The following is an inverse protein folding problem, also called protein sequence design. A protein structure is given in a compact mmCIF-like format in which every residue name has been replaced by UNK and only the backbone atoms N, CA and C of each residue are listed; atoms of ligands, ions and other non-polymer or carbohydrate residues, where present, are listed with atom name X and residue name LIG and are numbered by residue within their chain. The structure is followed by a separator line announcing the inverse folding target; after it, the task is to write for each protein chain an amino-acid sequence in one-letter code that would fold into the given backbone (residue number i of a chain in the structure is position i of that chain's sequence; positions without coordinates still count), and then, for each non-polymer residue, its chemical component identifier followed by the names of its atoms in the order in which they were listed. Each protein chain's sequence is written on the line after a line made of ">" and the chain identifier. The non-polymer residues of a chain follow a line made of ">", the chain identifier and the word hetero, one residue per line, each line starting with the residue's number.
data_IF_558601137746
#
_entry.id   IF_558601137746
#
_cell.length_a   1.000
_cell.length_b   1.000
_cell.length_c   1.000
_cell.angle_alpha   90.00
_cell.angle_beta   90.00
_cell.angle_gamma   90.00
#
_symmetry.space_group_name_H-M   'P 1'
#
loop_
_entity.id
_entity.type
_entity.pdbx_description
1 polymer ?
#
# COMPACT_ATOMS: atom_id res chain seq x y z
N UNK A 1 -1.39 -13.01 22.26
CA UNK A 1 -1.15 -11.46 21.20
C UNK A 1 -0.56 -10.28 21.77
N UNK A 2 0.08 -9.68 21.10
CA UNK A 2 0.62 -8.41 21.67
C UNK A 2 -0.48 -7.67 21.86
N UNK A 3 -0.23 -6.56 22.80
CA UNK A 3 -1.77 -5.46 22.52
C UNK A 3 -1.22 -4.57 21.53
N UNK A 4 -2.04 -4.17 21.17
CA UNK A 4 -1.87 -2.76 20.14
C UNK A 4 -1.24 -1.69 20.66
N UNK A 5 -1.05 -1.31 21.93
CA UNK A 5 -0.05 -0.39 22.82
C UNK A 5 1.47 -0.69 22.98
N UNK A 6 1.60 -2.48 22.78
CA UNK A 6 2.73 -2.63 23.24
C UNK A 6 3.53 -2.88 21.27
N UNK A 7 2.66 -3.08 20.46
CA UNK A 7 2.96 -2.92 19.10
C UNK A 7 3.69 -1.75 18.91
N UNK A 8 2.88 -0.57 18.98
CA UNK A 8 3.20 1.00 18.89
C UNK A 8 4.16 1.24 19.53
N UNK A 9 4.43 0.90 20.73
CA UNK A 9 5.98 1.78 21.56
C UNK A 9 7.13 0.77 20.82
N UNK A 10 7.17 -0.62 19.75
CA UNK A 10 8.10 -1.16 19.09
C UNK A 10 8.29 -0.79 18.12
N UNK A 11 7.00 -0.44 17.06
CA UNK A 11 7.19 -0.82 15.65
C UNK A 11 6.96 1.04 15.10
N UNK A 12 6.41 1.86 15.94
CA UNK A 12 6.25 2.91 15.89
C UNK A 12 7.26 4.11 16.13
N UNK A 13 8.28 4.33 16.28
CA UNK A 13 9.37 5.39 16.92
C UNK A 13 9.04 7.03 16.79
N UNK A 14 9.35 7.36 17.77
CA UNK A 14 8.92 9.10 17.48
C UNK A 14 9.90 9.57 15.80
N UNK A 15 10.80 8.94 15.79
CA UNK A 15 11.33 9.39 14.03
C UNK A 15 10.40 9.15 13.03
N UNK A 16 9.69 8.81 13.08
CA UNK A 16 9.03 8.25 11.81
C UNK A 16 8.01 9.51 11.88
N UNK A 17 7.29 9.68 13.04
CA UNK A 17 6.37 10.78 12.90
C UNK A 17 7.31 12.02 12.69
N UNK A 18 8.63 12.24 13.07
CA UNK A 18 9.30 13.59 12.52
C UNK A 18 9.76 13.35 11.16
N UNK A 19 9.60 12.43 10.41
CA UNK A 19 10.09 12.13 9.10
C UNK A 19 9.10 13.42 8.05
N UNK A 20 9.66 14.30 7.80
CA UNK A 20 9.16 15.35 7.10
C UNK A 20 8.84 14.51 5.73
N UNK A 21 8.49 13.66 5.44
CA UNK A 21 8.49 12.76 4.13
C UNK A 21 7.05 13.47 3.56
N UNK A 22 7.54 14.49 2.71
CA UNK A 22 5.97 15.06 1.78
C UNK A 22 5.15 14.14 1.46
N UNK A 23 5.25 12.93 1.30
CA UNK A 23 4.71 11.75 0.36
C UNK A 23 3.12 11.40 0.45
N UNK A 24 2.96 11.49 2.01
CA UNK A 24 1.41 10.92 2.51
C UNK A 24 0.84 11.69 3.26
N UNK A 25 -0.02 12.74 3.22
CA UNK A 25 -0.42 13.20 4.40
C UNK A 25 -1.96 12.08 5.31
N UNK A 26 -2.13 10.93 4.07
CA UNK A 26 -2.99 10.41 4.89
C UNK A 26 -2.19 9.09 5.71
N UNK A 27 -0.86 8.70 5.39
CA UNK A 27 -0.08 8.06 6.36
C UNK A 27 0.00 9.19 7.98
N UNK A 28 -0.02 9.84 8.14
CA UNK A 28 0.12 11.51 9.11
C UNK A 28 -1.20 11.07 9.79
N UNK A 29 -2.40 11.03 8.94
CA UNK A 29 -3.63 11.55 9.26
C UNK A 29 -4.46 10.45 10.06
N UNK A 30 -4.35 8.88 9.89
CA UNK A 30 -5.20 7.84 10.30
C UNK A 30 -4.31 6.76 10.09
N UNK A 31 -3.84 6.74 9.03
CA UNK A 31 -3.32 5.15 8.31
C UNK A 31 -2.09 4.35 9.70
N UNK A 32 -1.56 5.29 10.54
CA UNK A 32 -0.70 5.04 10.97
C UNK A 32 -1.26 4.78 12.19
N UNK A 33 -2.90 5.13 13.01
CA UNK A 33 -3.72 4.43 13.74
C UNK A 33 -4.14 3.24 13.63
N UNK A 34 -3.98 3.06 12.41
CA UNK A 34 -4.31 1.62 11.50
C UNK A 34 -4.19 0.49 11.42
N UNK A 35 -2.50 0.91 10.86
CA UNK A 35 -1.57 -0.21 10.80
C UNK A 35 -1.80 -1.21 11.46
N UNK A 36 -1.18 -0.66 13.08
CA UNK A 36 -1.10 -1.18 14.26
C UNK A 36 -2.24 -2.65 14.47
N UNK A 37 -3.51 -2.31 13.92
CA UNK A 37 -4.27 -3.44 14.35
C UNK A 37 -4.13 -4.46 12.63
N UNK A 38 -3.77 -4.05 11.67
CA UNK A 38 -3.47 -4.85 10.64
C UNK A 38 -2.34 -5.42 10.83
N UNK A 39 -1.05 -5.05 11.16
CA UNK A 39 0.13 -5.76 12.03
C UNK A 39 -0.48 -6.61 12.83
N UNK A 40 -1.22 -6.48 14.09
CA UNK A 40 -1.62 -7.44 14.79
C UNK A 40 -2.06 -8.94 14.74
N UNK A 41 -3.07 -8.37 13.23
CA UNK A 41 -3.51 -9.52 12.77
C UNK A 41 -2.59 -10.36 11.59
N UNK A 42 -1.55 -9.61 10.98
CA UNK A 42 -0.50 -10.30 10.26
C UNK A 42 0.06 -11.18 11.34
N UNK A 43 1.03 -10.78 12.54
CA UNK A 43 1.76 -11.22 13.41
C UNK A 43 1.64 -13.00 13.34
N UNK A 44 0.45 -13.12 13.95
CA UNK A 44 0.27 -14.77 13.99
C UNK A 44 0.46 -15.37 12.46
N UNK A 45 0.17 -15.06 11.10
CA UNK A 45 0.15 -15.39 10.18
C UNK A 45 1.60 -15.82 9.39
N UNK A 46 1.95 -16.91 8.95
CA UNK A 46 3.32 -17.18 8.18
C UNK A 46 3.50 -16.18 7.11
N UNK A 47 2.91 -15.08 6.60
CA UNK A 47 3.39 -13.99 5.71
C UNK A 47 4.73 -13.20 6.10
N UNK A 48 5.56 -13.33 5.41
CA UNK A 48 6.49 -12.78 5.54
C UNK A 48 6.58 -11.13 5.28
N UNK A 49 7.15 -10.43 5.51
CA UNK A 49 7.28 -9.04 5.35
C UNK A 49 7.68 -8.89 3.97
N UNK A 50 7.89 -9.18 2.85
CA UNK A 50 8.22 -9.35 1.57
C UNK A 50 6.84 -9.96 1.03
N UNK A 51 6.19 -10.99 1.72
CA UNK A 51 4.71 -11.24 0.35
C UNK A 51 3.61 -10.72 1.30
N UNK A 52 4.04 -9.50 2.18
CA UNK A 52 2.62 -8.15 2.12
C UNK A 52 3.35 -7.48 1.38
N UNK A 53 4.24 -7.18 1.06
CA UNK A 53 4.85 -6.02 -0.25
C UNK A 53 4.26 -6.81 -2.00
N UNK A 54 4.01 -8.02 -1.74
CA UNK A 54 3.87 -8.99 -3.05
C UNK A 54 1.91 -8.60 -2.88
N UNK A 55 1.48 -8.61 -2.31
CA UNK A 55 0.56 -8.22 -1.68
C UNK A 55 -0.06 -6.83 -2.21
N UNK A 56 0.44 -5.55 -1.78
CA UNK A 56 0.80 -4.48 -1.87
C UNK A 56 0.83 -3.96 -3.89
N UNK A 57 1.79 -4.86 -4.06
CA UNK A 57 2.01 -4.62 -5.91
C UNK A 57 0.71 -5.23 -6.43
N UNK A 58 0.07 -6.84 -5.85
CA UNK A 58 -0.77 -6.90 -6.52
C UNK A 58 -2.51 -6.04 -5.97
N UNK A 59 -2.67 -5.42 -5.28
CA UNK A 59 -3.42 -3.68 -5.13
C UNK A 59 -3.09 -2.91 -5.96
N UNK A 60 -2.03 -2.49 -6.01
CA UNK A 60 -1.71 -1.25 -7.51
C UNK A 60 -2.16 -1.78 -8.42
N UNK A 61 -1.94 -2.91 -9.33
CA UNK A 61 -1.89 -3.33 -10.42
C UNK A 61 -3.55 -3.45 -10.19
N UNK A 62 -4.45 -3.91 -9.52
CA UNK A 62 -6.22 -4.03 -9.13
C UNK A 62 -6.42 -3.04 -9.45
N UNK A 63 -6.41 -1.49 -8.75
CA UNK A 63 -6.60 -0.21 -8.82
C UNK A 63 -6.35 0.10 -10.30
N UNK A 64 -5.26 -0.04 -10.92
CA UNK A 64 -4.83 0.44 -12.41
C UNK A 64 -5.67 -0.58 -13.21
N UNK A 65 -6.30 -1.77 -12.87
CA UNK A 65 -7.08 -2.52 -13.58
C UNK A 65 -8.66 -2.44 -13.72
N UNK A 66 -8.97 -2.00 -12.20
CA UNK A 66 -9.96 -1.55 -12.14
C UNK A 66 -10.37 0.08 -12.66
N UNK A 67 -9.47 0.94 -12.46
CA UNK A 67 -9.75 2.23 -13.21
C UNK A 67 -9.82 1.85 -14.63
N UNK A 68 -9.84 1.03 -15.36
CA UNK A 68 -10.24 0.69 -16.72
C UNK A 68 -11.38 0.23 -17.12
N UNK A 69 -12.16 0.03 -16.05
CA UNK A 69 -13.40 -0.22 -16.39
C UNK A 69 -14.69 0.43 -16.61
N UNK A 70 -15.85 0.72 -16.99
CA UNK A 70 -16.81 1.85 -17.69
C UNK A 70 -17.71 2.14 -16.28
N UNK A 71 -18.00 3.13 -16.08
CA UNK A 71 -18.90 3.69 -14.83
C UNK A 71 -18.59 4.84 -13.85
N UNK A 72 -19.30 4.94 -12.92
CA UNK A 72 -18.67 6.60 -12.16
C UNK A 72 -18.25 5.28 -10.56
N UNK A 73 -18.47 4.21 -10.55
CA UNK A 73 -18.17 3.45 -9.32
C UNK A 73 -16.40 3.23 -9.38
N UNK A 74 -15.76 2.99 -10.56
CA UNK A 74 -14.17 2.36 -10.67
C UNK A 74 -13.49 3.55 -9.78
N UNK A 75 -13.25 5.10 -10.20
CA UNK A 75 -12.54 5.90 -9.34
C UNK A 75 -12.75 5.67 -7.93
N UNK A 76 -14.19 5.46 -7.33
CA UNK A 76 -14.31 5.12 -5.80
C UNK A 76 -13.74 4.14 -5.38
N UNK A 77 -14.12 2.94 -6.08
CA UNK A 77 -12.74 1.63 -5.85
C UNK A 77 -11.57 1.97 -6.06
N UNK A 78 -10.87 2.43 -6.85
CA UNK A 78 -9.61 2.74 -6.84
C UNK A 78 -9.04 3.78 -5.74
N UNK A 79 -9.72 4.50 -5.24
CA UNK A 79 -9.36 5.16 -3.96
C UNK A 79 -9.19 4.31 -2.75
N UNK A 80 -10.23 3.65 -2.80
CA UNK A 80 -10.10 2.58 -1.85
C UNK A 80 -9.33 1.28 -1.93
N UNK A 81 -8.88 0.73 -3.21
CA UNK A 81 -7.52 0.08 -3.47
C UNK A 81 -6.22 0.33 -2.61
N UNK A 82 -5.82 2.15 -3.32
CA UNK A 82 -4.79 3.32 -3.26
C UNK A 82 -5.33 3.10 -1.73
N UNK A 83 -5.79 3.32 -0.60
CA UNK A 83 -5.66 3.77 0.75
C UNK A 83 -5.63 2.15 1.41
N UNK A 84 -5.86 0.68 1.11
CA UNK A 84 -5.76 -0.32 1.01
C UNK A 84 -4.11 -1.00 0.86
N UNK A 85 -3.56 -0.48 -0.29
CA UNK A 85 -1.66 -0.31 -0.39
C UNK A 85 -1.19 0.56 0.17
N UNK A 86 -1.38 1.60 0.67
CA UNK A 86 -1.06 2.58 1.95
C UNK A 86 -0.86 2.31 3.61
N UNK A 87 -2.13 1.24 3.91
CA UNK A 87 -2.12 0.05 5.09
C UNK A 87 -1.19 -0.80 4.93
N UNK A 88 -0.92 -1.38 3.54
CA UNK A 88 0.09 -2.47 3.48
C UNK A 88 1.18 -2.52 3.62
N UNK A 89 1.61 -0.93 3.34
CA UNK A 89 2.99 -0.27 3.22
C UNK A 89 3.51 0.00 4.64
N UNK A 90 2.71 0.89 5.25
CA UNK A 90 2.63 0.91 6.98
C UNK A 90 2.92 -0.39 7.57
N UNK A 91 2.31 -1.66 7.43
CA UNK A 91 1.97 -3.17 8.45
C UNK A 91 3.42 -3.20 7.96
N UNK A 92 3.97 -3.64 6.42
CA UNK A 92 4.50 -4.40 6.33
C UNK A 92 6.02 -4.10 7.01
N UNK A 93 6.60 -2.55 6.89
CA UNK A 93 7.17 -2.12 7.73
C UNK A 93 7.35 -2.13 9.12
N UNK A 94 6.10 -2.36 10.05
CA UNK A 94 5.69 -2.30 11.10
C UNK A 94 6.31 -3.85 11.60
N UNK A 95 5.93 -5.29 10.89
CA UNK A 95 6.09 -6.47 10.61
C UNK A 95 7.57 -6.71 10.62
N UNK A 96 8.37 -5.95 9.74
CA UNK A 96 9.76 -6.08 9.44
C UNK A 96 10.19 -6.05 10.81
N UNK A 97 9.79 -4.24 11.39
CA UNK A 97 10.84 -4.32 12.91
C UNK A 97 10.03 -5.05 13.78
N UNK A 98 8.60 -5.91 14.35
CA UNK A 98 8.34 -6.76 14.81
C UNK A 98 9.42 -7.83 14.95
N UNK A 99 9.66 -8.14 13.60
CA UNK A 99 10.14 -9.54 13.55
C UNK A 99 11.89 -9.75 13.09
N UNK A 100 12.16 -8.43 13.43
CA UNK A 100 13.39 -7.92 13.39
C UNK A 100 13.91 -8.34 11.82
N UNK A 101 13.41 -8.71 11.01
CA UNK A 101 13.60 -8.73 9.25
C UNK A 101 13.51 -7.91 8.46
N UNK A 102 14.52 -6.70 8.50
CA UNK A 102 14.50 -5.60 7.21
C UNK A 102 15.48 -6.45 6.32
N UNK A 103 15.55 -6.32 4.85
CA UNK A 103 16.05 -7.04 3.79
C UNK A 103 16.09 -5.62 2.65
N UNK A 104 17.44 -5.47 2.15
CA UNK A 104 17.67 -4.09 1.22
C UNK A 104 17.21 -4.75 0.15
N UNK A 105 16.25 -5.78 -0.19
CA UNK A 105 15.63 -6.45 -1.28
C UNK A 105 14.11 -6.15 -1.13
N UNK A 106 13.68 -6.05 0.01
CA UNK A 106 12.50 -5.60 0.83
C UNK A 106 12.08 -4.26 0.17
N UNK A 107 13.26 -3.08 0.80
CA UNK A 107 12.89 -1.52 0.99
C UNK A 107 13.21 -1.60 -0.90
N UNK A 108 13.38 -2.28 -1.78
CA UNK A 108 13.75 -2.33 -3.37
C UNK A 108 12.05 -2.64 -3.93
N UNK A 109 11.79 -3.50 -3.52
CA UNK A 109 10.60 -4.11 -3.50
C UNK A 109 9.25 -3.22 -3.24
N UNK A 110 8.88 -2.60 -2.17
CA UNK A 110 8.27 -1.86 -2.12
C UNK A 110 8.24 -0.83 -2.64
N UNK A 111 9.49 0.11 -2.70
CA UNK A 111 10.13 1.14 -4.51
C UNK A 111 9.25 0.74 -5.02
N UNK A 112 9.58 -0.44 -5.92
CA UNK A 112 8.82 -0.58 -6.94
C UNK A 112 7.55 -0.86 -7.43
N UNK A 113 6.88 -1.13 -6.21
CA UNK A 113 5.44 -1.45 -5.81
C UNK A 113 4.65 -0.14 -6.00
N UNK A 114 5.31 1.08 -5.18
CA UNK A 114 5.06 2.51 -5.04
C UNK A 114 5.01 2.72 -6.90
N UNK A 115 6.01 2.94 -7.09
CA UNK A 115 6.42 3.52 -8.85
C UNK A 115 5.63 2.67 -9.62
N UNK A 116 5.73 1.60 -9.76
CA UNK A 116 4.81 0.58 -10.49
C UNK A 116 3.39 1.00 -10.64
N UNK A 117 2.81 1.70 -9.24
CA UNK A 117 1.10 1.87 -9.20
C UNK A 117 1.06 3.39 -9.91
N UNK A 118 2.40 4.38 -9.08
CA UNK A 118 2.35 5.48 -9.82
C UNK A 118 2.43 5.68 -11.16
N UNK A 119 2.80 4.60 -11.66
CA UNK A 119 2.61 4.56 -13.17
C UNK A 119 1.58 4.12 -14.03
N UNK A 120 1.09 3.14 -13.62
CA UNK A 120 0.11 2.46 -14.12
C UNK A 120 -1.46 3.13 -13.86
N UNK A 121 -1.37 4.35 -12.79
CA UNK A 121 -2.60 4.95 -12.75
C UNK A 121 -3.09 5.65 -14.28
N UNK A 122 -1.88 6.45 -14.23
CA UNK A 122 -1.93 7.79 -15.85
C UNK A 122 -2.14 7.08 -16.47
N UNK A 123 -1.44 5.93 -17.36
CA UNK A 123 -2.17 5.18 -18.51
C UNK A 123 -3.23 4.31 -18.34
N UNK A 124 -3.80 3.83 -16.91
CA UNK A 124 -5.33 3.30 -16.85
C UNK A 124 -6.19 4.31 -17.24
N UNK A 125 -5.91 5.86 -16.55
CA UNK A 125 -6.76 6.40 -17.11
C UNK A 125 -6.61 7.80 -18.34
N UNK A 126 -5.48 7.60 -19.15
CA UNK A 126 -4.99 7.20 -20.68
C UNK A 126 -6.31 6.47 -21.60
N UNK A 127 -5.80 4.97 -21.35
CA UNK A 127 -6.58 4.44 -21.96
C UNK A 127 -8.22 4.13 -21.82
N UNK A 128 -8.59 4.71 -20.51
CA UNK A 128 -10.09 5.33 -19.89
C UNK A 128 -10.36 6.63 -20.79
N UNK A 129 -9.89 7.13 -20.83
CA UNK A 129 -9.98 8.51 -21.59
C UNK A 129 -10.08 8.74 -23.10
N UNK A 130 -9.58 7.41 -23.72
CA UNK A 130 -9.48 7.38 -24.98
C UNK A 130 -10.49 6.34 -25.45
N UNK A 131 -11.60 5.79 -24.82
CA UNK A 131 -12.72 5.21 -25.03
C UNK A 131 -12.54 3.59 -24.60
N UNK A 132 -11.69 3.40 -23.76
CA UNK A 132 -11.64 2.17 -23.33
C UNK A 132 -10.47 1.17 -24.21
N UNK A 133 -10.01 -0.30 -24.05
CA UNK A 133 -9.65 -1.14 -24.56
C UNK A 133 -10.12 -1.18 -25.81
N UNK A 134 -11.17 -0.90 -25.91
CA UNK A 134 -11.93 -1.19 -27.63
C UNK A 134 -11.51 -0.36 -28.95
N UNK A 135 -11.33 1.41 -27.98
CA UNK A 135 -10.53 2.17 -28.90
C UNK A 135 -9.25 2.09 -29.54
N UNK A 136 -8.59 1.36 -28.82
CA UNK A 136 -7.29 1.41 -28.44
C UNK A 136 -6.68 0.29 -29.41
N UNK A 137 -6.88 -0.07 -31.15
CA UNK A 137 -6.38 -0.19 -32.26
C UNK A 137 -7.14 0.43 -32.93
N UNK A 138 -8.27 1.03 -33.24
CA UNK A 138 -9.22 1.39 -34.33
C UNK A 138 -9.83 0.92 -34.47
#
# INVERSE_FOLDING_TARGET
>A
MPSVAELRVRTQPDSIFLRNSGEHWAGRLYMRRLSPYLTRLLIPTRLTPNGVTWLMIGVGLAAAAVLTLPGWWPPLLVVLLIQCQLLLDCSDGELARWRGVSSPAGIYLDRMAHNLTEAALPVALAIRADGGWDSIGG
#
